data_IF_484584219438
#
_entry.id   IF_484584219438
#
_cell.length_a   1.000
_cell.length_b   1.000
_cell.length_c   1.000
_cell.angle_alpha   90.00
_cell.angle_beta   90.00
_cell.angle_gamma   90.00
#
_symmetry.space_group_name_H-M   'P 1'
#
loop_
_entity.id
_entity.type
_entity.pdbx_description
1 polymer ?
#
# COMPACT_ATOMS: atom_id res chain seq x y z
N UNK A 1 -1.51 -13.72 16.39
CA UNK A 1 -0.17 -14.74 15.86
C UNK A 1 -0.23 -15.36 15.42
N UNK A 2 0.45 -15.52 13.87
CA UNK A 2 0.04 -17.03 12.82
C UNK A 2 1.06 -17.99 13.62
N UNK A 3 -0.12 -18.92 13.33
CA UNK A 3 0.59 -20.67 14.29
C UNK A 3 1.86 -21.23 13.36
N UNK A 4 1.79 -20.64 12.26
CA UNK A 4 2.48 -20.93 10.98
C UNK A 4 3.98 -20.79 11.17
N UNK A 5 4.33 -19.16 12.14
CA UNK A 5 5.04 -18.53 12.00
C UNK A 5 5.04 -17.47 13.00
N UNK A 6 5.76 -17.84 14.01
CA UNK A 6 5.56 -16.74 15.50
C UNK A 6 5.97 -15.90 15.33
N UNK A 7 6.93 -15.78 14.28
CA UNK A 7 7.10 -13.89 14.40
C UNK A 7 6.02 -12.71 13.40
N UNK A 8 4.84 -13.80 13.31
CA UNK A 8 3.76 -13.00 12.39
C UNK A 8 2.77 -12.59 13.28
N UNK A 9 2.44 -11.32 12.82
CA UNK A 9 0.99 -11.37 13.68
C UNK A 9 -0.26 -10.23 12.65
N UNK A 10 -0.62 -11.02 12.12
CA UNK A 10 -2.54 -10.39 11.86
C UNK A 10 -3.52 -10.32 12.25
N UNK A 11 -3.76 -8.69 12.27
CA UNK A 11 -4.67 -8.22 12.27
C UNK A 11 -5.40 -7.56 11.88
N UNK A 12 -6.96 -7.46 12.25
CA UNK A 12 -8.04 -6.25 11.38
C UNK A 12 -7.96 -4.71 11.21
N UNK A 13 -8.21 -3.60 10.87
CA UNK A 13 -7.76 -3.12 11.34
C UNK A 13 -9.05 -1.78 10.16
N UNK A 14 -9.41 -0.42 10.91
CA UNK A 14 -10.39 0.26 9.48
C UNK A 14 -9.18 1.75 9.78
N UNK A 15 -8.92 2.26 8.99
CA UNK A 15 -8.22 3.77 8.65
C UNK A 15 -9.39 4.43 9.06
N UNK A 16 -9.13 5.36 9.57
CA UNK A 16 -10.12 6.72 9.53
C UNK A 16 -9.20 8.46 9.39
N UNK A 17 -9.36 9.13 8.81
CA UNK A 17 -8.60 10.28 9.19
C UNK A 17 -9.92 11.77 8.67
N UNK A 18 -9.33 12.66 8.71
CA UNK A 18 -9.60 14.06 8.23
C UNK A 18 -8.47 14.52 7.44
N UNK A 19 -8.49 14.82 5.86
CA UNK A 19 -7.22 16.04 5.31
C UNK A 19 -7.38 16.68 5.91
N UNK A 20 -6.10 17.46 6.63
CA UNK A 20 -6.39 18.95 7.61
C UNK A 20 -5.10 19.86 6.79
N UNK A 21 -4.42 19.04 6.28
CA UNK A 21 -2.88 19.45 6.06
C UNK A 21 -2.66 19.31 4.13
N UNK A 22 -1.62 20.27 3.98
CA UNK A 22 -1.34 19.68 2.30
C UNK A 22 -0.89 18.36 2.19
N UNK A 23 -1.62 17.71 1.35
CA UNK A 23 -0.81 16.39 1.14
C UNK A 23 0.13 16.24 -0.49
N UNK A 24 1.50 16.52 0.04
CA UNK A 24 2.32 16.33 -2.17
C UNK A 24 1.72 14.72 -2.23
N UNK A 25 1.36 14.63 -3.13
CA UNK A 25 1.59 13.36 -4.06
C UNK A 25 2.27 13.72 -4.90
N UNK A 26 3.48 12.42 -5.51
CA UNK A 26 4.37 12.77 -6.65
C UNK A 26 5.04 14.43 -6.26
N UNK A 27 6.09 14.39 -6.51
CA UNK A 27 6.77 15.27 -7.04
C UNK A 27 6.10 17.12 -7.24
N UNK A 28 4.75 16.81 -7.82
CA UNK A 28 4.10 17.52 -9.09
C UNK A 28 2.59 17.90 -8.64
N UNK A 29 2.50 17.06 -7.60
CA UNK A 29 1.28 17.35 -7.20
C UNK A 29 1.05 17.76 -5.63
N UNK A 30 0.60 19.00 -5.58
CA UNK A 30 0.37 19.26 -3.84
C UNK A 30 -1.75 19.38 -4.14
N UNK A 31 -1.91 18.13 -3.10
CA UNK A 31 -3.36 18.54 -2.80
C UNK A 31 -3.72 19.41 -1.17
N UNK A 32 -4.45 20.55 -1.25
CA UNK A 32 -4.56 21.50 -0.56
C UNK A 32 -5.74 20.48 0.45
N UNK A 33 -5.68 21.26 1.93
CA UNK A 33 -6.39 20.58 2.91
C UNK A 33 -7.64 20.45 2.31
N UNK A 34 -8.42 19.14 2.62
CA UNK A 34 -9.81 19.32 2.16
C UNK A 34 -11.01 19.43 2.76
N UNK A 35 -10.61 19.23 4.15
CA UNK A 35 -11.17 18.76 5.82
C UNK A 35 -12.57 18.02 5.19
N UNK A 36 -12.25 16.88 4.13
CA UNK A 36 -13.15 15.77 4.23
C UNK A 36 -12.35 14.51 5.21
N UNK A 37 -13.37 13.51 5.35
CA UNK A 37 -13.00 12.58 6.56
C UNK A 37 -13.35 11.47 5.37
N UNK A 38 -11.96 10.89 5.65
CA UNK A 38 -11.92 8.93 5.32
C UNK A 38 -11.96 8.08 6.04
N UNK A 39 -12.84 7.30 5.60
CA UNK A 39 -13.53 6.05 6.29
C UNK A 39 -12.82 5.23 5.49
N UNK A 40 -11.45 4.24 5.71
CA UNK A 40 -11.36 3.07 4.72
C UNK A 40 -12.30 1.50 5.10
N UNK A 41 -12.70 0.82 4.12
CA UNK A 41 -13.29 -0.84 4.44
C UNK A 41 -12.25 -0.93 5.21
N UNK A 42 -12.61 -2.44 5.91
CA UNK A 42 -11.97 -3.11 6.68
C UNK A 42 -10.88 -3.73 5.61
N UNK A 43 -9.54 -4.34 6.33
CA UNK A 43 -8.76 -4.61 5.85
C UNK A 43 -7.50 -5.76 6.66
N UNK A 44 -6.98 -6.75 6.69
CA UNK A 44 -6.13 -7.73 7.60
C UNK A 44 -4.74 -7.34 6.76
N UNK A 45 -4.11 -6.83 7.79
CA UNK A 45 -2.66 -6.34 7.47
C UNK A 45 -1.77 -7.20 8.63
N UNK A 46 -0.61 -7.69 8.24
CA UNK A 46 0.19 -8.77 8.65
C UNK A 46 1.68 -7.88 8.33
N UNK A 47 1.85 -7.93 9.66
CA UNK A 47 3.43 -7.32 10.12
C UNK A 47 4.39 -8.44 10.62
N UNK A 48 5.69 -9.21 10.05
CA UNK A 48 6.14 -9.77 10.65
C UNK A 48 7.64 -9.20 11.17
N UNK A 49 8.43 -9.20 12.33
CA UNK A 49 9.31 -9.19 13.40
C UNK A 49 10.43 -9.86 12.72
N UNK A 50 11.55 -9.29 13.18
CA UNK A 50 12.88 -10.24 13.50
C UNK A 50 12.83 -10.49 15.49
N UNK A 51 13.73 -11.22 15.74
CA UNK A 51 14.37 -11.09 17.21
C UNK A 51 14.54 -9.90 17.94
N UNK A 52 15.24 -9.32 17.32
CA UNK A 52 15.55 -7.66 17.74
C UNK A 52 14.17 -6.98 18.08
N UNK A 53 12.86 -6.66 17.97
CA UNK A 53 11.80 -6.48 17.26
C UNK A 53 11.78 -5.17 16.49
N UNK A 54 12.16 -5.62 15.15
CA UNK A 54 12.59 -4.75 13.85
C UNK A 54 11.27 -5.25 13.05
N UNK A 55 10.49 -4.35 12.46
CA UNK A 55 9.48 -4.92 11.29
C UNK A 55 10.58 -5.04 10.13
N UNK A 56 10.06 -6.52 9.95
CA UNK A 56 11.06 -7.19 8.30
C UNK A 56 10.57 -7.28 7.46
N UNK A 57 8.82 -7.25 7.49
CA UNK A 57 8.05 -7.44 6.19
C UNK A 57 6.58 -6.91 6.65
N UNK A 58 5.92 -6.18 5.90
CA UNK A 58 4.21 -5.79 6.14
C UNK A 58 3.48 -6.28 4.66
N UNK A 59 2.54 -6.37 5.00
CA UNK A 59 2.07 -7.01 4.40
C UNK A 59 0.19 -6.23 4.15
N UNK A 60 -0.54 -5.59 3.23
CA UNK A 60 -1.80 -5.33 3.61
C UNK A 60 -2.96 -6.41 2.90
N UNK A 61 -4.25 -6.70 3.10
CA UNK A 61 -4.79 -7.14 1.94
C UNK A 61 -5.68 -5.74 1.33
N UNK A 62 -6.24 -6.51 0.08
CA UNK A 62 -7.42 -5.93 -0.26
C UNK A 62 -8.70 -5.73 0.78
N UNK A 63 -9.95 -4.86 0.65
CA UNK A 63 -10.47 -4.93 1.51
C UNK A 63 -11.48 -5.88 1.89
N UNK A 64 -11.62 -6.37 2.81
CA UNK A 64 -12.20 -7.56 3.09
C UNK A 64 -13.96 -7.36 2.67
N UNK A 65 -14.55 -6.34 2.71
CA UNK A 65 -15.68 -5.64 2.06
C UNK A 65 -15.62 -4.45 1.59
N UNK A 66 -15.38 -4.60 0.27
CA UNK A 66 -15.08 -3.23 -0.54
C UNK A 66 -16.73 -2.03 -0.34
N UNK A 67 -17.68 -2.60 0.04
CA UNK A 67 -18.75 -1.59 0.52
C UNK A 67 -18.70 -0.90 1.51
N UNK A 68 -17.83 -1.29 2.52
CA UNK A 68 -17.91 -0.68 3.59
C UNK A 68 -17.28 1.00 3.80
N UNK A 69 -17.57 1.68 4.36
CA UNK A 69 -16.74 3.23 4.11
C UNK A 69 -17.02 3.89 3.02
N UNK A 70 -15.94 5.00 3.13
CA UNK A 70 -16.45 6.00 1.73
C UNK A 70 -15.46 6.32 0.67
N UNK A 71 -14.59 4.97 0.67
CA UNK A 71 -13.22 5.13 -0.16
C UNK A 71 -13.92 4.67 -1.70
N UNK A 72 -15.23 3.89 -1.84
CA UNK A 72 -15.28 2.81 -3.15
C UNK A 72 -14.76 1.55 -3.10
N UNK A 73 -14.16 1.20 -2.02
CA UNK A 73 -13.29 -0.14 -1.96
C UNK A 73 -11.65 0.28 -1.99
N UNK A 74 -11.55 1.30 -1.78
CA UNK A 74 -9.83 1.51 -2.43
C UNK A 74 -9.44 1.38 -0.91
N UNK A 75 -8.52 0.69 -0.53
CA UNK A 75 -7.87 0.52 0.49
C UNK A 75 -6.32 1.11 0.82
N UNK A 76 -5.87 1.01 1.91
CA UNK A 76 -4.59 1.22 1.93
C UNK A 76 -3.97 2.84 1.84
N UNK A 77 -2.96 3.20 1.28
CA UNK A 77 -2.74 4.44 0.87
C UNK A 77 -3.59 5.16 -0.13
N UNK A 78 -4.49 4.39 -0.98
CA UNK A 78 -5.08 4.76 -2.01
C UNK A 78 -6.53 5.34 -1.51
N UNK A 79 -6.87 4.43 -0.59
CA UNK A 79 -8.22 4.67 0.12
C UNK A 79 -8.40 6.01 0.46
N UNK A 80 -6.88 6.53 1.31
CA UNK A 80 -6.94 7.81 1.53
C UNK A 80 -6.61 9.19 1.13
N UNK A 81 -6.29 9.10 0.15
CA UNK A 81 -6.05 9.74 -1.41
C UNK A 81 -7.58 9.45 -2.16
N UNK A 82 -8.45 8.88 -1.77
CA UNK A 82 -9.48 9.18 -2.60
C UNK A 82 -10.53 10.34 -1.44
N UNK A 83 -10.31 9.50 0.05
CA UNK A 83 -11.25 10.71 1.01
C UNK A 83 -10.25 11.48 0.56
N UNK A 84 -8.77 12.12 0.38
CA UNK A 84 -8.39 13.29 0.42
C UNK A 84 -8.86 14.09 -0.67
N UNK A 85 -10.10 13.61 -1.84
CA UNK A 85 -10.59 14.21 -3.04
C UNK A 85 -9.89 13.45 -4.32
N UNK A 86 -8.87 12.89 -4.07
CA UNK A 86 -7.91 12.21 -5.14
C UNK A 86 -8.46 10.84 -5.95
N UNK A 87 -8.99 10.57 -7.16
CA UNK A 87 -9.31 9.61 -8.09
C UNK A 87 -8.11 8.80 -7.99
N UNK A 88 -7.99 7.57 -7.43
CA UNK A 88 -6.91 6.76 -7.69
C UNK A 88 -7.29 5.62 -9.24
N UNK A 89 -7.85 5.71 -9.57
CA UNK A 89 -8.54 5.24 -10.65
C UNK A 89 -8.09 3.17 -10.20
N UNK A 90 -8.26 2.86 -10.91
CA UNK A 90 -8.64 0.94 -10.59
C UNK A 90 -6.70 0.54 -10.24
N UNK A 91 -6.84 -0.18 -8.91
CA UNK A 91 -4.88 -0.30 -8.35
C UNK A 91 -4.91 -1.83 -7.68
N UNK A 92 -5.64 -2.45 -8.62
CA UNK A 92 -4.98 -3.78 -8.82
C UNK A 92 -3.52 -4.34 -9.06
N UNK A 93 -3.11 -5.34 -8.49
CA UNK A 93 -1.75 -6.04 -9.35
C UNK A 93 -1.97 -6.80 -10.66
N UNK A 94 -1.30 -6.79 -11.28
CA UNK A 94 -1.16 -7.34 -12.76
C UNK A 94 -2.34 -6.16 -14.16
N UNK A 95 -2.58 -5.17 -13.36
CA UNK A 95 -2.87 -3.74 -14.35
C UNK A 95 -1.57 -3.53 -15.15
N UNK A 96 -1.95 -3.70 -16.43
CA UNK A 96 -0.59 -3.14 -17.20
C UNK A 96 -0.43 -1.85 -17.40
N UNK A 97 -1.38 -0.66 -16.62
CA UNK A 97 -0.64 0.52 -16.94
C UNK A 97 -0.66 0.89 -15.36
N UNK A 98 -0.80 0.27 -14.60
CA UNK A 98 -0.17 0.42 -12.86
C UNK A 98 1.18 -0.05 -13.00
N UNK A 99 1.32 -1.24 -13.86
CA UNK A 99 2.81 -1.74 -13.68
C UNK A 99 3.59 -0.83 -14.22
N UNK A 100 2.97 -0.44 -16.18
CA UNK A 100 4.25 0.61 -16.71
C UNK A 100 4.35 1.64 -16.22
N UNK A 101 3.30 2.52 -15.70
CA UNK A 101 3.37 3.46 -14.93
C UNK A 101 4.44 3.29 -13.35
N UNK A 102 4.38 2.20 -12.64
CA UNK A 102 5.43 2.09 -11.60
C UNK A 102 7.03 2.20 -12.09
N UNK A 103 7.36 1.01 -12.97
CA UNK A 103 8.71 0.78 -14.06
C UNK A 103 9.55 2.21 -14.83
N UNK A 104 8.30 2.56 -15.11
CA UNK A 104 8.87 3.90 -15.79
C UNK A 104 9.16 5.15 -14.69
N UNK A 105 8.34 5.01 -13.56
CA UNK A 105 9.19 6.20 -12.62
C UNK A 105 10.04 5.55 -11.69
N UNK A 106 10.40 4.16 -11.28
CA UNK A 106 11.25 3.68 -10.94
C UNK A 106 12.67 4.17 -11.85
N UNK A 107 12.75 3.39 -12.78
CA UNK A 107 13.46 3.52 -13.67
C UNK A 107 14.03 5.16 -14.19
N UNK A 108 13.06 6.13 -14.48
CA UNK A 108 13.45 7.39 -14.29
C UNK A 108 13.56 8.31 -13.00
N UNK A 109 13.51 7.34 -11.85
CA UNK A 109 13.69 8.40 -10.35
C UNK A 109 12.65 9.26 -10.47
N UNK A 110 11.51 9.81 -11.00
CA UNK A 110 10.63 10.80 -10.89
C UNK A 110 9.62 10.55 -9.76
N UNK A 111 9.78 9.42 -8.73
CA UNK A 111 8.43 9.02 -7.78
C UNK A 111 9.86 8.30 -6.78
N UNK A 112 9.29 8.47 -5.77
CA UNK A 112 9.98 7.53 -4.41
C UNK A 112 10.08 6.22 -4.83
N UNK A 113 11.38 5.29 -4.36
CA UNK A 113 11.45 3.99 -5.11
C UNK A 113 9.93 3.37 -3.78
N UNK A 114 9.30 2.52 -5.74
CA UNK A 114 8.52 1.49 -5.30
C UNK A 114 8.93 0.50 -4.83
N UNK A 115 10.00 0.04 -5.11
CA UNK A 115 10.56 -1.35 -4.04
C UNK A 115 11.88 -1.93 -3.86
N UNK A 116 12.23 -2.20 -3.22
CA UNK A 116 14.10 -2.38 -3.09
C UNK A 116 14.92 -2.98 -4.13
N UNK A 117 15.75 -2.77 -4.11
CA UNK A 117 17.13 -2.97 -5.16
C UNK A 117 17.26 -4.82 -4.85
N UNK A 118 17.93 -5.30 -5.86
CA UNK A 118 17.92 -7.36 -5.67
C UNK A 118 18.96 -7.14 -4.46
N UNK A 119 19.93 -6.34 -4.42
CA UNK A 119 20.79 -6.32 -3.29
C UNK A 119 20.01 -6.22 -1.65
N UNK A 120 19.35 -5.57 -1.54
CA UNK A 120 18.61 -5.19 -0.42
C UNK A 120 17.45 -6.42 -0.23
N UNK A 121 17.42 -7.46 -1.33
CA UNK A 121 16.69 -8.14 -0.79
C UNK A 121 16.95 -9.47 -0.07
N UNK A 122 16.64 -9.67 1.26
CA UNK A 122 17.04 -11.21 1.82
C UNK A 122 16.91 -12.35 0.73
N UNK A 123 17.94 -13.29 1.09
CA UNK A 123 18.00 -14.48 0.05
C UNK A 123 16.86 -15.73 0.72
N UNK A 124 16.26 -15.07 1.81
CA UNK A 124 15.30 -15.71 2.05
C UNK A 124 13.75 -15.76 1.11
N UNK A 125 13.81 -14.74 0.66
CA UNK A 125 12.47 -13.92 -0.29
C UNK A 125 12.65 -14.75 -1.67
N UNK A 126 11.18 -15.13 -2.04
CA UNK A 126 10.99 -16.27 -3.07
C UNK A 126 10.13 -15.65 -3.72
N UNK A 127 9.50 -14.77 -4.12
CA UNK A 127 9.02 -14.00 -5.10
C UNK A 127 9.88 -13.39 -6.22
N UNK A 128 9.81 -13.06 -7.45
CA UNK A 128 10.56 -12.39 -8.09
C UNK A 128 9.67 -11.24 -8.96
N UNK A 129 8.27 -10.98 -8.60
CA UNK A 129 7.38 -9.90 -8.57
C UNK A 129 7.96 -8.85 -7.77
N UNK A 130 7.46 -7.84 -8.67
CA UNK A 130 7.89 -6.36 -8.02
C UNK A 130 7.25 -4.97 -8.58
N UNK A 131 6.84 -4.11 -7.46
CA UNK A 131 5.62 -3.35 -7.50
C UNK A 131 4.17 -4.05 -7.61
N UNK A 132 3.24 -3.49 -8.59
CA UNK A 132 2.16 -4.20 -9.37
C UNK A 132 2.53 -5.28 -9.95
N UNK A 133 4.07 -6.25 -10.27
CA UNK A 133 3.54 -7.17 -11.02
C UNK A 133 2.35 -8.15 -10.73
N UNK A 134 2.19 -9.00 -11.54
CA UNK A 134 1.27 -10.34 -10.92
C UNK A 134 2.29 -11.38 -10.18
N UNK A 135 1.28 -11.84 -9.01
CA UNK A 135 2.43 -12.78 -7.97
C UNK A 135 2.73 -14.07 -8.17
N UNK A 136 3.72 -14.64 -8.03
CA UNK A 136 3.95 -15.83 -8.91
C UNK A 136 5.00 -16.42 -7.26
N UNK A 137 3.94 -16.11 -6.37
CA UNK A 137 4.02 -17.05 -5.29
C UNK A 137 2.88 -17.54 -4.53
#
# INVERSE_FOLDING_TARGET
VDPSNPYRCLFFERWTGTHTGVVKVFPFLELPATNKRVECPMHVTSVTWNPQGKITYEAISPPVDRFEGNTGGAGAVLGLLTGAGVDSGPSSVGLPSLMLQQKLSQALGLVGKQWSDQEDIPGWWKSSARGADPNDI
#
